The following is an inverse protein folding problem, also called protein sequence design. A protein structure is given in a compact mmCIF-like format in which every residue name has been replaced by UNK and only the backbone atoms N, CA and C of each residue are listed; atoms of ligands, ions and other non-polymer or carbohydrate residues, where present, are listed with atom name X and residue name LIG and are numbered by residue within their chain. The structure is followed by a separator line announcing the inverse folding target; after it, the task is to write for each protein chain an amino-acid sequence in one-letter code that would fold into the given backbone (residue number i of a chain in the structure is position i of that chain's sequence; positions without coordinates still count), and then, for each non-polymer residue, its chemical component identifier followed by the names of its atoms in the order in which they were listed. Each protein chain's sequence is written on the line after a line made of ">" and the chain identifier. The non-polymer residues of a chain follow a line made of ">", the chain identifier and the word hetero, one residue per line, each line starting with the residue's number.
data_IF_490745105541
#
_entry.id   IF_490745105541
#
_cell.length_a   1.000
_cell.length_b   1.000
_cell.length_c   1.000
_cell.angle_alpha   90.00
_cell.angle_beta   90.00
_cell.angle_gamma   90.00
#
_symmetry.space_group_name_H-M   'P 1'
#
loop_
_entity.id
_entity.type
_entity.pdbx_description
1 polymer ?
#
# COMPACT_ATOMS: atom_id res chain seq x y z
N UNK A 1 0.62 17.48 4.07
CA UNK A 1 0.52 16.07 4.50
C UNK A 1 -0.79 16.05 5.36
N UNK A 2 -1.80 16.76 5.62
CA UNK A 2 -2.91 16.91 6.34
C UNK A 2 -4.36 15.71 5.48
N UNK A 3 -3.84 15.54 4.27
CA UNK A 3 -5.39 14.86 3.33
C UNK A 3 -5.19 13.41 3.76
N UNK A 4 -4.75 12.52 4.08
CA UNK A 4 -4.37 11.36 4.72
C UNK A 4 -4.39 11.12 6.02
N UNK A 5 -4.51 12.05 6.98
CA UNK A 5 -5.06 11.75 8.28
C UNK A 5 -5.85 11.00 8.52
N UNK A 6 -7.51 11.49 7.93
CA UNK A 6 -8.72 10.98 7.94
C UNK A 6 -8.91 9.89 6.78
N UNK A 7 -8.03 9.26 5.61
CA UNK A 7 -8.37 8.39 4.80
C UNK A 7 -8.76 7.58 4.87
N UNK A 8 -10.37 6.95 5.99
CA UNK A 8 -10.06 5.01 5.77
C UNK A 8 -10.12 4.40 4.77
N UNK A 9 -9.95 4.46 3.51
CA UNK A 9 -9.71 3.67 2.43
C UNK A 9 -8.01 3.12 2.58
N UNK A 10 -8.08 1.71 2.04
CA UNK A 10 -6.97 1.15 1.54
C UNK A 10 -5.85 1.67 1.06
N UNK A 11 -4.66 1.72 0.59
CA UNK A 11 -3.52 2.14 -0.06
C UNK A 11 -3.99 2.40 -1.99
N UNK A 12 -4.39 1.23 -2.50
CA UNK A 12 -5.13 0.93 -3.39
C UNK A 12 -6.24 -0.14 -3.53
N UNK A 13 -7.31 0.67 -4.35
CA UNK A 13 -8.46 -0.29 -4.43
C UNK A 13 -8.52 -1.42 -5.21
N UNK A 14 -8.58 -2.40 -4.91
CA UNK A 14 -8.79 -3.91 -5.97
C UNK A 14 -6.91 -4.07 -5.96
N UNK A 15 -6.13 -3.71 -4.63
CA UNK A 15 -4.92 -4.52 -4.80
C UNK A 15 -5.36 -5.75 -3.88
N UNK A 16 -4.08 -6.69 -4.19
CA UNK A 16 -4.50 -8.41 -3.61
C UNK A 16 -3.19 -8.10 -3.06
N UNK A 17 -2.32 -7.06 -2.28
CA UNK A 17 -1.27 -7.06 -1.33
C UNK A 17 -1.68 -7.51 0.18
N UNK A 18 -1.16 -8.04 1.27
CA UNK A 18 -1.53 -8.65 2.26
C UNK A 18 -1.98 -6.89 3.44
N UNK A 19 -1.25 -6.00 3.05
CA UNK A 19 -1.57 -4.35 3.77
C UNK A 19 -3.29 -3.78 3.06
N UNK A 20 -3.34 -4.67 2.36
CA UNK A 20 -4.72 -3.70 1.34
C UNK A 20 -5.54 -4.86 1.65
N UNK A 21 -5.38 -6.28 1.62
CA UNK A 21 -7.10 -7.50 1.47
C UNK A 21 -7.31 -7.11 3.08
N UNK A 22 -6.30 -6.76 4.25
CA UNK A 22 -6.32 -6.83 5.77
C UNK A 22 -6.69 -5.21 5.75
N UNK A 23 -7.20 -4.34 4.65
CA UNK A 23 -8.01 -3.30 5.29
C UNK A 23 -7.63 -2.14 5.89
N UNK A 24 -5.71 -2.03 5.64
CA UNK A 24 -5.22 -1.39 6.42
C UNK A 24 -5.42 0.42 6.09
N UNK A 25 -5.42 1.39 6.55
CA UNK A 25 -6.29 2.47 6.12
C UNK A 25 -4.58 3.19 5.97
N UNK A 26 -5.38 4.26 4.85
CA UNK A 26 -3.94 5.32 4.85
C UNK A 26 -3.44 6.25 6.22
N UNK A 27 -4.87 6.53 6.91
CA UNK A 27 -4.64 7.01 7.96
C UNK A 27 -4.09 6.16 9.02
N UNK A 28 -4.33 4.96 8.81
CA UNK A 28 -3.44 4.17 9.80
C UNK A 28 -2.12 4.02 9.43
N UNK A 29 -1.89 3.88 8.08
CA UNK A 29 -0.50 4.05 7.80
C UNK A 29 0.29 5.58 8.03
N UNK A 30 -0.45 6.55 7.97
CA UNK A 30 -0.17 7.87 8.63
C UNK A 30 0.39 8.21 9.76
N UNK A 31 -0.80 7.65 10.82
CA UNK A 31 0.04 7.30 12.02
C UNK A 31 1.24 6.82 12.39
N UNK A 32 1.20 5.49 11.52
CA UNK A 32 2.32 4.81 12.19
C UNK A 32 3.65 5.30 11.74
N UNK A 33 3.30 5.91 10.52
CA UNK A 33 4.49 6.92 9.66
C UNK A 33 4.99 7.70 10.90
N UNK A 34 4.13 8.82 11.18
CA UNK A 34 4.30 10.00 12.21
C UNK A 34 4.85 9.73 13.26
N UNK A 35 4.37 8.33 14.32
CA UNK A 35 4.58 7.86 14.95
C UNK A 35 6.14 7.11 15.22
N UNK A 36 6.39 7.12 13.92
CA UNK A 36 7.95 6.13 13.76
C UNK A 36 7.88 4.81 13.97
N UNK A 37 6.96 4.63 13.63
CA UNK A 37 6.64 2.43 14.34
C UNK A 37 7.02 1.84 12.87
N UNK A 38 7.75 0.85 13.45
CA UNK A 38 8.70 -0.22 12.27
C UNK A 38 7.81 -1.26 11.67
N UNK A 39 5.96 -0.88 11.99
CA UNK A 39 5.06 -1.69 11.46
C UNK A 39 4.56 -0.67 9.71
N UNK A 40 5.29 0.55 9.56
CA UNK A 40 4.66 0.82 8.67
C UNK A 40 5.39 0.49 7.87
N UNK A 41 7.05 0.31 7.76
CA UNK A 41 7.88 -0.44 6.65
C UNK A 41 7.66 -0.70 5.99
N UNK A 42 6.97 -2.29 7.10
CA UNK A 42 6.30 -3.62 6.66
C UNK A 42 5.30 -3.38 5.64
N UNK A 43 4.30 -2.38 6.23
CA UNK A 43 2.87 -2.58 5.63
C UNK A 43 3.19 -1.93 4.31
N UNK A 44 3.93 -1.05 4.60
CA UNK A 44 4.28 -0.35 2.91
C UNK A 44 5.07 -1.27 2.09
N UNK A 45 6.34 -1.87 2.56
CA UNK A 45 7.15 -2.53 1.29
C UNK A 45 6.19 -3.57 0.67
N UNK A 46 5.21 -4.27 1.85
CA UNK A 46 4.75 -5.21 0.89
C UNK A 46 3.64 -4.69 0.07
N UNK A 47 2.93 -3.52 0.35
CA UNK A 47 2.44 -3.16 -0.91
C UNK A 47 3.37 -2.79 -1.95
N UNK A 48 4.35 -2.20 -1.93
CA UNK A 48 5.05 -1.95 -2.60
C UNK A 48 5.73 -3.13 -3.77
N UNK A 49 5.94 -4.27 -3.01
CA UNK A 49 6.51 -4.85 -3.72
C UNK A 49 5.28 -5.48 -4.54
N UNK A 50 4.47 -5.78 -4.24
CA UNK A 50 3.21 -6.18 -4.77
C UNK A 50 3.16 -5.66 -6.35
N UNK A 51 2.84 -4.28 -6.17
CA UNK A 51 2.43 -3.02 -7.10
C UNK A 51 3.83 -3.13 -8.12
N UNK A 52 5.09 -3.41 -7.70
CA UNK A 52 5.94 -3.30 -9.19
C UNK A 52 5.94 -5.06 -9.81
N UNK A 53 5.39 -5.87 -8.96
CA UNK A 53 5.25 -7.28 -9.73
C UNK A 53 4.36 -7.01 -10.53
N UNK A 54 3.10 -6.61 -10.05
CA UNK A 54 1.80 -6.63 -11.03
C UNK A 54 2.20 -5.08 -12.54
N UNK A 55 3.09 -4.40 -12.02
CA UNK A 55 3.12 -3.61 -12.92
C UNK A 55 4.30 -4.40 -14.14
N UNK A 56 5.49 -4.81 -13.67
CA UNK A 56 5.97 -5.92 -14.14
C UNK A 56 4.93 -6.84 -15.49
N UNK A 57 4.05 -7.80 -14.56
CA UNK A 57 3.16 -8.67 -14.99
C UNK A 57 2.30 -8.09 -16.13
N UNK A 58 2.18 -7.18 -15.66
CA UNK A 58 1.40 -5.55 -16.99
C UNK A 58 2.33 -5.49 -18.42
N UNK A 59 3.13 -5.10 -18.03
CA UNK A 59 4.17 -4.69 -18.71
C UNK A 59 4.34 -5.81 -20.25
N UNK A 60 4.90 -7.14 -19.25
CA UNK A 60 4.93 -8.40 -19.84
C UNK A 60 4.00 -8.62 -20.70
N UNK A 61 2.27 -9.25 -20.59
CA UNK A 61 1.50 -8.72 -21.02
C UNK A 61 1.06 -8.37 -22.57
N UNK A 62 2.08 -7.18 -22.12
CA UNK A 62 1.12 -5.51 -23.57
C UNK A 62 2.66 -5.74 -24.60
N UNK A 63 3.59 -6.61 -24.21
CA UNK A 63 4.83 -6.88 -25.16
C UNK A 63 4.20 -8.33 -25.77
N UNK A 64 3.59 -9.32 -24.82
CA UNK A 64 3.22 -10.43 -26.09
C UNK A 64 2.00 -10.11 -27.02
#
# INVERSE_FOLDING_TARGET
>A
NAQWARDPSPIQKGCDCWTCVQGFSRAYLNHLYKTQELLYYRLASIHNVRFMIRLTEELRRRIK
#
